data_IF_667321705947
#
_entry.id   IF_667321705947
#
_cell.length_a   1.000
_cell.length_b   1.000
_cell.length_c   1.000
_cell.angle_alpha   90.00
_cell.angle_beta   90.00
_cell.angle_gamma   90.00
#
_symmetry.space_group_name_H-M   'P 1'
#
loop_
_entity.id
_entity.type
_entity.pdbx_description
1 polymer ?
#
# COMPACT_ATOMS: atom_id res chain seq x y z
N UNK A 1 6.28 19.79 -18.28
CA UNK A 1 6.92 18.74 -17.03
C UNK A 1 5.48 17.08 -17.08
N UNK A 2 6.37 16.58 -17.92
CA UNK A 2 5.57 14.89 -17.59
C UNK A 2 5.32 14.49 -16.60
N UNK A 3 4.27 14.34 -16.79
CA UNK A 3 3.61 13.96 -14.98
C UNK A 3 4.57 12.63 -14.54
N UNK A 4 5.17 12.34 -13.01
CA UNK A 4 5.83 11.24 -12.80
C UNK A 4 4.63 10.38 -12.59
N UNK A 5 5.30 8.74 -12.22
CA UNK A 5 4.51 7.66 -12.22
C UNK A 5 3.82 7.88 -10.38
N UNK A 6 4.85 8.84 -9.80
CA UNK A 6 4.40 8.98 -8.32
C UNK A 6 3.18 10.10 -8.26
N UNK A 7 3.16 10.79 -8.95
CA UNK A 7 2.31 11.89 -8.82
C UNK A 7 0.76 11.21 -9.60
N UNK A 8 1.22 10.50 -10.20
CA UNK A 8 0.13 9.76 -10.80
C UNK A 8 -0.68 9.21 -9.78
N UNK A 9 0.07 8.23 -9.01
CA UNK A 9 -0.69 7.43 -8.10
C UNK A 9 -1.29 8.27 -6.69
N UNK A 10 -0.03 9.49 -5.89
CA UNK A 10 -0.60 10.09 -5.55
C UNK A 10 -2.19 10.91 -5.43
N UNK A 11 -2.04 11.10 -6.80
CA UNK A 11 -3.59 11.74 -7.40
C UNK A 11 -4.55 10.63 -7.47
N UNK A 12 -4.59 9.54 -7.87
CA UNK A 12 -5.51 8.50 -8.00
C UNK A 12 -5.68 8.49 -6.62
N UNK A 13 -5.05 8.29 -5.22
CA UNK A 13 -5.50 8.05 -4.26
C UNK A 13 -6.03 8.81 -3.37
N UNK A 14 -5.88 10.18 -3.83
CA UNK A 14 -6.01 11.71 -3.15
C UNK A 14 -7.35 11.31 -3.72
N UNK A 15 -7.68 11.06 -5.52
CA UNK A 15 -9.25 11.22 -5.57
C UNK A 15 -10.23 10.09 -4.87
N UNK A 16 -9.36 9.02 -4.53
CA UNK A 16 -9.89 7.96 -4.17
C UNK A 16 -10.47 8.45 -2.37
N UNK A 17 -9.82 8.87 -2.17
CA UNK A 17 -9.85 9.11 -0.39
C UNK A 17 -10.25 10.93 -0.17
N UNK A 18 -9.03 11.39 0.30
CA UNK A 18 -8.77 12.73 0.29
C UNK A 18 -7.47 13.67 0.16
N UNK A 19 -7.56 14.72 -0.10
CA UNK A 19 -5.80 15.09 -0.14
C UNK A 19 -5.46 15.53 0.93
N UNK A 20 -3.89 14.82 0.79
CA UNK A 20 -3.65 15.28 2.08
C UNK A 20 -2.66 16.63 1.98
N UNK A 21 -2.71 17.34 0.90
CA UNK A 21 -2.23 18.83 0.90
C UNK A 21 -0.80 19.45 0.71
N UNK A 22 0.16 17.90 0.69
CA UNK A 22 1.25 18.19 0.24
C UNK A 22 1.82 17.06 -0.69
N UNK A 23 3.02 17.53 -1.12
CA UNK A 23 3.60 17.23 -2.67
C UNK A 23 4.36 15.74 -2.00
N UNK A 24 3.97 14.26 -1.95
CA UNK A 24 4.75 12.92 -1.18
C UNK A 24 6.22 13.16 -1.95
N UNK A 25 6.35 13.35 -3.29
CA UNK A 25 7.56 13.63 -3.97
C UNK A 25 8.58 13.92 -3.26
N UNK A 26 8.43 15.39 -2.49
CA UNK A 26 9.20 16.00 -1.69
C UNK A 26 9.58 15.68 -0.25
N UNK A 27 8.86 14.17 -0.06
CA UNK A 27 8.81 13.64 1.11
C UNK A 27 10.53 12.36 0.55
N UNK A 28 11.02 12.63 -0.71
CA UNK A 28 11.62 11.40 -0.62
C UNK A 28 13.28 11.62 -0.30
N UNK A 29 13.93 10.70 0.54
CA UNK A 29 15.04 10.47 1.10
C UNK A 29 15.95 10.01 0.26
N UNK A 30 17.11 10.38 0.68
CA UNK A 30 18.24 9.47 -0.16
C UNK A 30 18.61 8.11 0.63
N UNK A 31 19.69 7.45 -0.12
CA UNK A 31 20.28 6.19 0.52
C UNK A 31 20.92 6.41 2.07
N UNK A 32 21.66 7.44 2.45
CA UNK A 32 22.42 8.48 3.80
C UNK A 32 21.23 8.27 5.02
N UNK A 33 20.50 8.85 4.62
CA UNK A 33 19.16 9.58 5.19
C UNK A 33 18.35 8.38 5.68
N UNK A 34 17.93 6.95 4.79
CA UNK A 34 17.56 6.08 5.06
C UNK A 34 18.34 4.78 5.83
N UNK A 35 19.59 4.83 5.64
CA UNK A 35 20.52 4.23 6.34
C UNK A 35 20.22 4.65 7.78
N UNK A 36 20.36 6.40 8.46
CA UNK A 36 20.22 6.59 9.65
C UNK A 36 19.34 6.59 9.99
N UNK A 37 17.90 6.57 9.29
CA UNK A 37 16.61 6.66 10.05
C UNK A 37 16.79 4.96 10.21
N UNK A 38 17.20 4.00 9.41
CA UNK A 38 16.93 2.36 9.65
C UNK A 38 18.18 2.22 11.03
N UNK A 39 18.72 2.68 11.24
CA UNK A 39 19.53 2.91 12.75
C UNK A 39 18.75 3.01 13.74
N UNK A 40 18.16 4.31 13.42
CA UNK A 40 17.40 4.59 14.82
C UNK A 40 15.36 3.63 15.02
N UNK A 41 15.19 3.00 14.30
CA UNK A 41 14.03 2.53 14.09
C UNK A 41 14.28 1.12 14.65
N UNK A 42 15.80 0.52 15.48
CA UNK A 42 15.39 -0.35 16.08
C UNK A 42 16.05 -1.65 15.05
N UNK A 43 15.83 -3.35 15.97
CA UNK A 43 16.10 -4.06 15.24
C UNK A 43 15.44 -4.91 14.31
N UNK A 44 14.16 -5.00 14.73
CA UNK A 44 12.87 -5.40 13.63
C UNK A 44 12.79 -4.22 12.43
N UNK A 45 13.86 -3.44 12.20
CA UNK A 45 13.49 -3.09 11.04
C UNK A 45 14.47 -3.02 10.27
N UNK A 46 15.20 -4.09 10.51
CA UNK A 46 16.84 -5.02 9.91
C UNK A 46 15.82 -5.77 8.82
N UNK A 47 14.60 -6.03 9.06
CA UNK A 47 14.19 -7.44 8.33
C UNK A 47 13.48 -6.94 7.19
N UNK A 48 12.96 -5.54 7.72
CA UNK A 48 12.42 -5.08 6.55
C UNK A 48 12.81 -4.64 5.16
N UNK A 49 12.04 -4.15 4.07
CA UNK A 49 12.80 -3.87 2.84
C UNK A 49 14.01 -3.34 2.99
N UNK A 50 14.89 -3.13 1.87
CA UNK A 50 16.08 -2.27 1.55
C UNK A 50 15.65 -2.00 0.25
N UNK A 51 14.46 -2.05 -0.71
CA UNK A 51 14.47 -1.61 -2.29
C UNK A 51 13.15 -0.68 -1.55
N UNK A 52 12.49 -0.23 -0.90
CA UNK A 52 11.97 0.86 -0.38
C UNK A 52 11.55 0.74 1.08
N UNK A 53 11.04 1.92 1.56
CA UNK A 53 10.89 1.93 3.16
C UNK A 53 10.04 3.80 3.57
N UNK A 54 8.96 3.84 3.87
CA UNK A 54 8.56 4.65 4.46
C UNK A 54 8.79 4.94 6.40
N UNK A 55 9.22 6.36 6.63
CA UNK A 55 9.44 6.50 8.14
C UNK A 55 8.44 7.44 8.38
N UNK A 56 8.45 7.19 9.78
CA UNK A 56 7.19 8.24 10.01
C UNK A 56 7.95 8.47 11.48
N UNK A 57 8.04 9.78 11.69
CA UNK A 57 7.88 10.58 13.27
C UNK A 57 6.96 11.57 13.69
N UNK A 58 6.73 11.73 14.40
CA UNK A 58 5.37 11.91 15.40
C UNK A 58 6.09 13.61 16.52
N UNK A 59 6.27 14.78 16.30
CA UNK A 59 7.12 15.40 17.54
C UNK A 59 5.99 16.43 17.46
N UNK A 60 5.58 16.78 18.58
CA UNK A 60 4.65 18.29 18.62
C UNK A 60 3.44 18.12 17.84
N UNK A 61 3.28 19.11 17.19
CA UNK A 61 1.45 19.05 16.41
C UNK A 61 2.40 19.05 14.88
N UNK A 62 3.43 18.00 14.77
CA UNK A 62 3.93 17.57 13.48
C UNK A 62 4.03 16.47 13.27
N UNK A 63 4.01 16.17 11.68
CA UNK A 63 4.62 14.44 11.23
C UNK A 63 5.11 14.68 10.48
N UNK A 64 6.71 13.94 10.51
CA UNK A 64 7.73 13.74 9.53
C UNK A 64 7.41 12.73 8.69
N UNK A 65 7.66 12.96 7.51
CA UNK A 65 7.57 11.88 6.72
C UNK A 65 8.86 11.82 6.25
N UNK A 66 9.20 10.35 5.99
CA UNK A 66 10.61 9.96 4.98
C UNK A 66 10.09 8.85 4.02
N UNK A 67 10.34 9.02 2.48
CA UNK A 67 10.17 7.52 1.57
C UNK A 67 11.47 7.39 1.14
N UNK A 68 11.92 6.23 0.68
CA UNK A 68 13.23 5.41 0.45
C UNK A 68 12.67 4.66 -0.51
N UNK A 69 13.10 4.96 -2.50
CA UNK A 69 13.38 3.71 -2.84
C UNK A 69 14.69 3.64 -3.28
N UNK A 70 15.46 2.98 -3.71
CA UNK A 70 16.42 2.35 -3.67
C UNK A 70 16.64 2.43 -5.30
N UNK A 71 17.87 2.97 -5.74
CA UNK A 71 18.68 3.32 -6.76
C UNK A 71 18.27 2.11 -8.08
N UNK A 72 18.32 0.86 -7.46
CA UNK A 72 17.78 -0.51 -8.53
C UNK A 72 16.73 -0.36 -8.28
N UNK A 73 15.34 0.22 -7.85
CA UNK A 73 13.89 0.13 -7.76
C UNK A 73 13.66 1.14 -8.79
N UNK A 74 13.94 1.90 -8.73
CA UNK A 74 14.06 3.49 -9.70
C UNK A 74 14.51 2.86 -10.99
N UNK A 75 15.05 2.40 -11.21
CA UNK A 75 16.00 2.34 -12.38
C UNK A 75 14.95 0.66 -13.05
N UNK A 76 14.68 -0.63 -12.25
CA UNK A 76 13.74 -1.18 -12.62
C UNK A 76 12.15 -0.17 -13.33
N UNK A 77 12.00 0.52 -12.68
CA UNK A 77 10.33 0.99 -13.07
C UNK A 77 10.76 1.68 -14.16
N UNK A 78 11.53 2.85 -14.70
CA UNK A 78 12.16 3.59 -15.40
C UNK A 78 12.54 2.67 -16.38
N UNK A 79 12.95 1.53 -16.86
CA UNK A 79 13.26 0.88 -18.03
C UNK A 79 12.29 -0.12 -18.39
N UNK A 80 11.13 -0.85 -17.22
CA UNK A 80 10.08 -1.21 -17.58
C UNK A 80 8.28 -0.61 -16.87
N UNK A 81 8.36 0.78 -17.32
CA UNK A 81 7.48 1.64 -17.38
C UNK A 81 6.00 0.88 -17.05
N UNK A 82 5.49 0.96 -15.57
CA UNK A 82 4.39 0.13 -15.85
C UNK A 82 3.04 0.94 -16.66
N UNK A 83 3.39 1.98 -17.10
CA UNK A 83 2.24 2.96 -18.11
C UNK A 83 2.50 2.77 -19.02
N UNK A 84 3.15 1.76 -19.47
CA UNK A 84 3.75 1.53 -21.20
C UNK A 84 3.09 -0.40 -20.86
N UNK A 85 2.68 -1.05 -19.90
CA UNK A 85 2.42 -2.23 -19.54
C UNK A 85 2.76 -3.21 -18.35
N UNK A 86 1.79 -3.78 -17.65
CA UNK A 86 1.69 -4.36 -16.61
C UNK A 86 2.11 -6.03 -16.75
N UNK A 87 3.36 -6.43 -16.13
CA UNK A 87 3.81 -8.13 -16.48
C UNK A 87 4.52 -8.23 -15.17
N UNK A 88 5.29 -9.48 -15.48
CA UNK A 88 6.46 -9.93 -14.59
C UNK A 88 7.30 -9.40 -14.33
N UNK A 89 7.88 -8.69 -15.87
CA UNK A 89 9.19 -7.97 -15.15
C UNK A 89 8.96 -6.73 -13.81
N UNK A 90 7.78 -6.33 -14.14
CA UNK A 90 7.43 -4.91 -13.43
C UNK A 90 6.37 -5.08 -12.36
N UNK A 91 5.83 -5.55 -11.83
CA UNK A 91 4.70 -5.80 -11.10
C UNK A 91 5.22 -6.16 -9.83
N UNK A 92 6.43 -6.68 -9.39
CA UNK A 92 7.20 -6.37 -7.95
C UNK A 92 7.36 -5.11 -7.67
N UNK A 93 8.08 -4.43 -9.02
CA UNK A 93 8.97 -3.06 -8.64
C UNK A 93 7.24 -2.34 -8.49
N UNK A 94 6.95 -2.97 -9.07
CA UNK A 94 5.04 -1.40 -8.91
C UNK A 94 4.30 -1.55 -7.75
N UNK A 95 4.30 -3.30 -7.18
CA UNK A 95 3.58 -2.97 -5.62
C UNK A 95 4.42 -2.48 -4.74
N UNK A 96 5.57 -3.19 -4.28
CA UNK A 96 6.73 -2.31 -4.05
C UNK A 96 7.01 -0.38 -3.46
N UNK A 97 6.57 0.05 -4.67
CA UNK A 97 6.31 1.80 -5.16
C UNK A 97 5.40 2.17 -4.44
N UNK A 98 4.18 1.62 -4.82
CA UNK A 98 2.57 1.50 -4.84
C UNK A 98 2.31 2.08 -2.55
N UNK A 99 3.15 0.77 -2.03
CA UNK A 99 2.71 0.58 -0.78
C UNK A 99 3.75 1.72 -0.05
N UNK A 100 4.59 2.15 -0.44
CA UNK A 100 5.05 3.34 0.16
C UNK A 100 4.83 4.26 -0.09
N UNK A 101 3.77 4.90 -1.08
CA UNK A 101 3.32 6.11 -1.51
C UNK A 101 1.96 6.18 -0.40
N UNK A 102 1.53 5.20 -0.47
CA UNK A 102 0.47 4.37 -0.04
C UNK A 102 0.47 5.02 1.84
N UNK A 103 1.37 3.83 2.56
CA UNK A 103 1.93 4.24 4.01
C UNK A 103 2.15 5.37 4.01
N UNK A 104 2.53 6.33 3.38
CA UNK A 104 3.11 7.71 3.47
C UNK A 104 1.73 8.63 3.62
N UNK A 105 0.54 8.31 2.30
CA UNK A 105 0.20 9.59 2.57
C UNK A 105 -1.53 9.25 3.04
N UNK A 106 -1.87 7.34 3.80
CA UNK A 106 -2.72 7.19 4.91
C UNK A 106 -2.32 7.55 6.50
N UNK A 107 -0.96 7.58 6.28
CA UNK A 107 -0.22 7.90 7.73
C UNK A 107 -0.88 9.40 7.79
N UNK A 108 -0.26 10.57 6.96
CA UNK A 108 -0.99 12.08 6.54
C UNK A 108 -2.42 12.43 6.62
N UNK A 109 -3.23 11.12 6.26
CA UNK A 109 -4.61 11.18 6.26
C UNK A 109 -5.14 11.04 7.89
N UNK A 110 -4.49 10.14 8.40
CA UNK A 110 -4.61 9.75 9.95
C UNK A 110 -4.43 11.01 10.80
N UNK A 111 -3.36 10.98 10.61
CA UNK A 111 -2.94 12.62 11.62
C UNK A 111 -3.44 13.86 11.38
N UNK A 112 -4.15 14.01 9.85
CA UNK A 112 -5.20 14.91 9.39
C UNK A 112 -5.93 14.90 10.58
N UNK A 113 -6.80 13.69 10.55
CA UNK A 113 -7.83 13.26 11.28
C UNK A 113 -7.56 13.04 12.97
N UNK A 114 -6.21 13.41 13.37
CA UNK A 114 -6.45 13.21 14.57
C UNK A 114 -5.38 12.61 15.51
N UNK A 115 -5.39 11.40 14.84
CA UNK A 115 -5.09 10.12 14.85
C UNK A 115 -3.39 10.41 15.05
N UNK A 116 -2.96 10.65 16.53
CA UNK A 116 -1.26 10.82 16.53
C UNK A 116 -0.52 9.65 17.07
N UNK A 117 -1.29 8.30 17.54
CA UNK A 117 -0.28 7.80 17.92
C UNK A 117 -0.08 6.60 16.81
N UNK A 118 1.15 7.11 16.28
CA UNK A 118 1.72 6.15 15.46
C UNK A 118 2.64 5.18 15.36
N UNK A 119 3.09 4.89 16.78
CA UNK A 119 3.52 4.08 17.71
C UNK A 119 3.00 2.42 17.57
N UNK A 120 1.64 2.53 17.84
CA UNK A 120 0.79 1.71 18.12
C UNK A 120 1.22 0.16 16.74
N UNK A 121 1.19 -0.94 16.96
CA UNK A 121 0.70 -2.08 16.51
C UNK A 121 -0.30 -2.40 15.66
N UNK A 122 -1.34 -1.77 15.78
CA UNK A 122 -2.73 -1.33 15.36
C UNK A 122 -2.17 -0.56 14.24
N UNK A 123 -1.77 0.36 14.22
CA UNK A 123 -1.73 1.76 13.62
C UNK A 123 -1.12 1.00 12.29
N UNK A 124 0.40 0.43 12.58
CA UNK A 124 1.03 -0.48 11.59
C UNK A 124 0.71 -1.61 10.68
N UNK A 125 -0.56 -2.06 11.50
CA UNK A 125 -1.53 -3.14 10.69
C UNK A 125 -2.71 -2.43 9.81
N UNK A 126 -3.06 -1.25 10.33
CA UNK A 126 -3.74 -0.85 9.77
C UNK A 126 -3.52 -0.04 8.38
N UNK A 127 -2.17 0.44 8.47
CA UNK A 127 -1.17 1.10 7.37
C UNK A 127 -1.03 -0.12 6.14
N UNK A 128 -0.74 -1.29 6.56
CA UNK A 128 -0.14 -2.30 5.60
C UNK A 128 -1.58 -3.16 5.33
N UNK A 129 -2.35 -3.45 5.70
CA UNK A 129 -4.16 -3.53 5.38
C UNK A 129 -4.13 -2.54 4.34
N UNK A 130 -4.31 -1.51 4.64
CA UNK A 130 -4.91 -0.48 3.74
C UNK A 130 -3.88 -0.55 2.09
N UNK A 131 -2.37 -0.46 2.60
CA UNK A 131 -1.99 -0.48 1.55
C UNK A 131 -1.26 -1.90 0.16
N UNK A 132 -2.59 -3.00 0.95
CA UNK A 132 -2.71 -4.05 -0.03
C UNK A 132 -3.90 -4.05 -0.48
N UNK A 133 -4.50 -3.75 -0.05
CA UNK A 133 -6.14 -3.35 -0.41
C UNK A 133 -5.98 -2.51 -1.71
N UNK A 134 -5.16 -0.96 -1.32
CA UNK A 134 -4.97 0.23 -2.52
C UNK A 134 -4.23 -0.55 -3.58
N UNK A 135 -2.94 -1.12 -3.40
CA UNK A 135 -2.02 -1.78 -4.41
C UNK A 135 -3.11 -2.88 -5.34
N UNK A 136 -3.51 -3.39 -4.54
CA UNK A 136 -4.92 -4.21 -5.73
C UNK A 136 -5.29 -3.94 -6.39
N UNK A 137 -6.24 -2.32 -6.03
CA UNK A 137 -7.30 -1.58 -6.88
C UNK A 137 -6.08 -0.68 -8.03
N UNK A 138 -5.14 -0.35 -7.68
CA UNK A 138 -4.35 0.64 -8.53
C UNK A 138 -4.05 -0.77 -9.39
N UNK A 139 -3.21 -1.97 -9.13
CA UNK A 139 -3.20 -2.97 -10.25
C UNK A 139 -4.21 -3.05 -11.45
N UNK A 140 -5.08 -3.47 -10.25
CA UNK A 140 -6.38 -3.57 -11.23
C UNK A 140 -6.66 -2.37 -12.70
N UNK A 141 -6.61 -1.08 -11.75
CA UNK A 141 -6.44 0.28 -12.67
C UNK A 141 -5.56 0.26 -13.87
N UNK A 142 -4.36 -0.02 -13.58
CA UNK A 142 -3.50 -0.60 -14.82
C UNK A 142 -3.36 -1.92 -15.75
N UNK A 143 -4.02 -2.55 -15.76
CA UNK A 143 -4.78 -3.73 -16.44
C UNK A 143 -5.60 -3.22 -16.80
N UNK A 144 -6.32 -2.50 -16.48
CA UNK A 144 -8.14 -2.21 -17.32
C UNK A 144 -7.19 -0.83 -18.04
N UNK A 145 -6.82 -0.21 -17.79
CA UNK A 145 -6.24 0.88 -18.79
C UNK A 145 -5.61 0.46 -20.15
N UNK A 146 -4.78 -0.80 -19.92
CA UNK A 146 -4.18 -1.34 -21.36
C UNK A 146 -5.07 -2.48 -22.14
N UNK A 147 -6.28 -2.75 -21.51
CA UNK A 147 -7.33 -3.58 -22.19
C UNK A 147 -8.03 -2.81 -23.11
N UNK A 148 -8.10 -1.60 -23.15
CA UNK A 148 -8.60 -0.70 -24.52
C UNK A 148 -10.29 -1.35 -24.67
N UNK A 149 -10.95 -0.88 -23.39
CA UNK A 149 -12.44 -1.79 -23.66
C UNK A 149 -12.99 -3.10 -23.05
N UNK A 150 -11.75 -3.68 -22.69
CA UNK A 150 -12.18 -5.41 -22.51
C UNK A 150 -12.22 -5.50 -20.75
N UNK A 151 -13.17 -6.00 -20.39
CA UNK A 151 -13.45 -6.12 -19.23
C UNK A 151 -11.80 -6.98 -18.39
N UNK A 152 -11.40 -6.36 -17.39
CA UNK A 152 -10.37 -7.14 -16.23
C UNK A 152 -10.89 -8.82 -16.51
N UNK A 153 -10.02 -9.76 -16.64
CA UNK A 153 -10.31 -11.11 -16.60
C UNK A 153 -10.36 -11.71 -15.42
N UNK A 154 -10.52 -12.69 -15.32
CA UNK A 154 -10.71 -13.53 -14.02
C UNK A 154 -9.06 -14.43 -13.91
N UNK A 155 -8.82 -14.27 -14.95
CA UNK A 155 -7.28 -14.82 -15.12
C UNK A 155 -6.26 -13.38 -14.92
N UNK A 156 -6.65 -12.44 -15.03
CA UNK A 156 -5.65 -11.23 -14.69
C UNK A 156 -5.68 -10.95 -12.92
N UNK A 157 -7.30 -11.13 -12.17
CA UNK A 157 -7.56 -10.98 -11.18
C UNK A 157 -6.56 -12.64 -10.47
N UNK A 158 -6.81 -13.32 -10.50
CA UNK A 158 -5.82 -14.71 -10.11
C UNK A 158 -3.90 -14.12 -10.04
N UNK A 159 -4.13 -13.63 -11.56
CA UNK A 159 -2.38 -13.30 -11.41
C UNK A 159 -1.91 -11.98 -10.65
N UNK A 160 -1.99 -11.18 -10.64
CA UNK A 160 -2.24 -10.28 -9.61
C UNK A 160 -2.35 -10.09 -8.00
N UNK A 161 -3.26 -11.46 -7.67
CA UNK A 161 -3.20 -11.96 -6.25
C UNK A 161 -2.68 -13.08 -6.36
N UNK A 162 -1.67 -13.35 -6.96
CA UNK A 162 -0.94 -14.23 -6.86
C UNK A 162 0.89 -13.47 -6.15
N UNK A 163 0.98 -11.97 -7.17
CA UNK A 163 2.04 -11.56 -6.71
C UNK A 163 2.13 -10.54 -5.51
N UNK A 164 0.63 -9.95 -5.32
CA UNK A 164 0.57 -9.45 -3.87
C UNK A 164 0.32 -10.24 -2.95
N UNK A 165 -0.27 -11.57 -2.95
CA UNK A 165 -1.10 -12.29 -1.66
C UNK A 165 0.28 -13.53 -1.53
N UNK A 166 -0.10 -14.56 -2.72
CA UNK A 166 0.19 -15.92 -2.59
C UNK A 166 1.67 -15.75 -2.70
N UNK A 167 2.41 -14.69 -2.94
CA UNK A 167 3.74 -15.33 -3.72
C UNK A 167 4.43 -14.55 -1.94
N UNK A 168 3.70 -13.86 -0.98
CA UNK A 168 4.44 -12.96 -0.03
C UNK A 168 4.98 -14.50 1.30
N UNK A 169 6.26 -13.77 1.96
CA UNK A 169 6.50 -15.10 2.80
C UNK A 169 6.82 -14.88 4.23
N UNK A 170 5.91 -14.14 4.93
CA UNK A 170 5.68 -13.82 6.26
C UNK A 170 6.86 -14.61 7.21
N UNK A 171 7.03 -15.71 6.90
CA UNK A 171 7.88 -16.42 7.75
C UNK A 171 9.33 -16.53 7.50
N UNK A 172 9.65 -15.65 6.50
CA UNK A 172 11.17 -14.89 6.38
C UNK A 172 11.08 -13.79 7.61
N UNK A 173 10.64 -13.80 8.27
CA UNK A 173 10.70 -12.71 9.14
C UNK A 173 10.60 -13.64 10.25
N UNK A 174 11.73 -13.09 11.47
CA UNK A 174 12.29 -13.30 12.54
C UNK A 174 11.83 -13.06 13.93
N UNK A 175 11.41 -11.57 13.39
CA UNK A 175 11.00 -11.52 14.34
C UNK A 175 8.99 -11.39 14.56
N UNK A 176 8.59 -11.76 15.38
CA UNK A 176 7.26 -12.44 15.70
C UNK A 176 6.10 -11.73 15.48
N UNK A 177 6.33 -10.05 15.96
CA UNK A 177 5.19 -8.75 15.48
C UNK A 177 5.09 -8.85 14.46
N UNK A 178 6.40 -9.07 13.60
CA UNK A 178 5.97 -8.11 12.14
C UNK A 178 5.37 -9.57 11.75
N UNK A 179 6.49 -10.73 11.54
CA UNK A 179 5.66 -11.72 11.27
C UNK A 179 3.99 -11.64 10.79
N UNK A 180 3.58 -11.91 11.94
CA UNK A 180 2.09 -11.24 12.29
C UNK A 180 1.50 -10.45 11.70
N UNK A 181 2.08 -9.20 11.79
CA UNK A 181 1.48 -8.09 11.15
C UNK A 181 1.07 -8.65 10.03
N UNK A 182 2.34 -9.13 8.81
CA UNK A 182 2.26 -9.05 7.41
C UNK A 182 1.39 -10.63 7.17
N UNK A 183 1.47 -11.61 8.21
CA UNK A 183 0.24 -12.51 7.93
C UNK A 183 -1.03 -12.15 8.23
N UNK A 184 -1.18 -11.78 9.17
CA UNK A 184 -2.78 -11.55 9.23
C UNK A 184 -3.50 -10.23 8.18
N UNK A 185 -2.36 -9.08 7.80
CA UNK A 185 -2.90 -8.17 7.02
C UNK A 185 -3.16 -9.08 5.78
N UNK A 186 -1.84 -9.76 5.35
CA UNK A 186 -2.35 -10.56 3.85
C UNK A 186 -3.38 -11.11 3.89
N UNK A 187 -3.33 -11.76 4.80
CA UNK A 187 -5.26 -12.38 4.87
C UNK A 187 -6.30 -11.66 4.72
N UNK A 188 -6.63 -10.33 5.56
CA UNK A 188 -7.79 -9.96 5.90
C UNK A 188 -7.59 -8.85 4.36
N UNK A 189 -6.52 -8.97 3.46
CA UNK A 189 -6.46 -8.13 2.27
C UNK A 189 -6.98 -8.84 1.31
N UNK A 190 -6.50 -10.26 1.00
CA UNK A 190 -6.68 -11.28 0.36
C UNK A 190 -8.47 -11.69 -0.07
N UNK A 191 -9.30 -11.67 1.35
CA UNK A 191 -10.24 -11.75 1.35
C UNK A 191 -11.36 -10.38 1.15
N UNK A 192 -10.78 -9.69 1.43
CA UNK A 192 -11.62 -8.30 1.60
C UNK A 192 -11.99 -7.70 0.22
N UNK A 193 -10.58 -8.09 -0.52
CA UNK A 193 -10.53 -7.38 -1.83
C UNK A 193 -11.06 -8.62 -3.44
N UNK A 194 -11.59 -9.74 -2.50
CA UNK A 194 -12.34 -10.73 -3.21
C UNK A 194 -13.64 -10.38 -2.90
N UNK A 195 -14.10 -9.89 -1.82
CA UNK A 195 -15.54 -9.14 -1.76
C UNK A 195 -15.75 -8.18 -2.87
N UNK A 196 -14.68 -7.04 -2.82
CA UNK A 196 -14.58 -5.76 -3.51
C UNK A 196 -14.54 -6.36 -5.20
N UNK A 197 -14.36 -7.41 -5.42
CA UNK A 197 -14.63 -7.85 -7.45
C UNK A 197 -16.10 -8.30 -7.25
N UNK A 198 -16.98 -8.25 -6.14
CA UNK A 198 -18.15 -8.69 -6.54
C UNK A 198 -18.51 -7.23 -6.80
N UNK A 199 -18.84 -6.01 -6.39
CA UNK A 199 -18.96 -4.87 -6.28
C UNK A 199 -18.65 -4.46 -7.73
N UNK A 200 -19.77 -3.32 -8.18
CA UNK A 200 -19.31 -2.31 -9.46
C UNK A 200 -18.73 -1.53 -8.99
N UNK A 201 -18.20 -0.53 -9.78
CA UNK A 201 -17.49 0.75 -9.47
C UNK A 201 -17.93 1.75 -8.67
N UNK A 202 -19.47 1.65 -8.42
CA UNK A 202 -19.55 3.08 -7.59
C UNK A 202 -19.69 2.16 -6.23
N UNK A 203 -20.74 1.20 -6.11
CA UNK A 203 -20.62 0.70 -4.69
C UNK A 203 -18.99 0.19 -3.96
N UNK A 204 -18.19 -0.04 -5.12
CA UNK A 204 -16.34 -0.42 -4.59
C UNK A 204 -16.10 1.01 -3.84
N UNK A 205 -16.53 2.33 -4.61
CA UNK A 205 -15.71 3.30 -4.60
C UNK A 205 -16.48 3.76 -3.01
N UNK A 206 -17.58 3.85 -2.83
CA UNK A 206 -18.19 3.72 -1.40
C UNK A 206 -17.75 2.83 0.00
N UNK A 207 -17.76 2.06 -0.71
CA UNK A 207 -17.20 0.67 0.34
C UNK A 207 -15.71 0.83 0.86
N UNK A 208 -14.87 1.48 -0.39
CA UNK A 208 -13.28 1.51 0.22
C UNK A 208 -13.03 2.51 0.96
N UNK A 209 -14.06 3.65 0.84
CA UNK A 209 -14.01 4.96 1.42
C UNK A 209 -14.69 5.12 2.89
N UNK A 210 -15.65 3.64 2.90
CA UNK A 210 -16.48 3.67 4.70
C UNK A 210 -14.77 2.71 5.42
N UNK A 211 -14.29 1.94 4.66
CA UNK A 211 -13.42 0.69 5.02
C UNK A 211 -12.48 1.57 5.72
N UNK A 212 -11.25 2.96 4.66
CA UNK A 212 -10.54 3.56 5.08
C UNK A 212 -11.13 4.62 6.26
N UNK A 213 -12.17 4.93 6.47
CA UNK A 213 -12.61 5.68 7.55
C UNK A 213 -12.59 4.52 9.25
N UNK A 214 -12.71 3.61 8.89
CA UNK A 214 -13.01 2.29 10.28
C UNK A 214 -11.07 2.43 10.70
N UNK A 215 -11.06 2.49 11.90
CA UNK A 215 -10.18 1.95 12.65
C UNK A 215 -9.41 0.20 12.31
N UNK A 216 -8.65 0.09 12.72
CA UNK A 216 -7.79 -1.32 12.30
C UNK A 216 -8.54 -2.59 12.69
N UNK A 217 -9.41 -2.76 14.42
CA UNK A 217 -10.23 -3.26 15.04
C UNK A 217 -11.59 -3.30 14.07
N UNK A 218 -12.08 -2.33 13.72
CA UNK A 218 -13.38 -2.00 12.94
C UNK A 218 -13.39 -2.84 11.45
N UNK A 219 -11.89 -2.73 10.98
CA UNK A 219 -12.13 -3.15 9.88
C UNK A 219 -11.86 -4.52 9.68
N UNK A 220 -11.25 -5.06 10.13
CA UNK A 220 -10.65 -6.84 11.02
C UNK A 220 -12.23 -7.36 10.91
N UNK A 221 -12.84 -6.71 11.88
CA UNK A 221 -14.61 -7.37 11.87
C UNK A 221 -15.58 -7.06 10.94
N UNK A 222 -14.92 -6.33 10.26
CA UNK A 222 -15.81 -5.91 8.98
C UNK A 222 -15.86 -6.94 7.97
N UNK A 223 -14.30 -7.13 8.09
CA UNK A 223 -13.79 -8.72 6.92
C UNK A 223 -14.59 -9.69 7.30
N UNK A 224 -14.41 -10.08 8.55
CA UNK A 224 -14.62 -11.16 8.93
C UNK A 224 -16.53 -11.36 8.35
N UNK A 225 -17.24 -10.13 8.90
CA UNK A 225 -18.51 -10.13 9.06
C UNK A 225 -18.83 -10.31 7.33
N UNK A 226 -18.22 -9.82 6.56
CA UNK A 226 -18.02 -10.10 5.20
C UNK A 226 -17.82 -11.47 4.45
N UNK A 227 -17.45 -12.01 5.24
CA UNK A 227 -16.67 -13.56 5.03
C UNK A 227 -17.97 -14.66 5.59
N UNK A 228 -18.75 -14.27 6.73
CA UNK A 228 -19.68 -15.31 7.32
C UNK A 228 -20.80 -15.36 6.37
N UNK A 229 -20.85 -13.86 5.51
CA UNK A 229 -22.22 -14.12 4.41
C UNK A 229 -21.86 -14.52 3.41
N UNK A 230 -20.99 -15.46 3.20
CA UNK A 230 -20.31 -15.92 2.00
C UNK A 230 -20.66 -17.75 1.67
N UNK A 231 -20.93 -17.91 2.93
CA UNK A 231 -21.09 -19.66 3.15
C UNK A 231 -22.64 -19.42 3.49
#
# INVERSE_FOLDING_TARGET
MNETLFSQIQRLLERTYAQVGINLEECIIDRARSAQLSKLAGASARELSELARTFLRHAGDQLYVGIYYSRWLINQLERHDPRAGLGDHNIRSLIVFVEEINHALHAALQFKNGQHEIGSEDFARDLELQAQVDTYLILLFFIAFFRKTQRVSRADRRWLRFHLFARQRPEAFRDQNLRGRYLETCELAASYTQFLDTLNGMRRLEEIRKFRSLDYGAKKAHVFALMDRGD
#
